data_IF_113300660408
#
_entry.id   IF_113300660408
#
_cell.length_a   1.000
_cell.length_b   1.000
_cell.length_c   1.000
_cell.angle_alpha   90.00
_cell.angle_beta   90.00
_cell.angle_gamma   90.00
#
_symmetry.space_group_name_H-M   'P 1'
#
loop_
_entity.id
_entity.type
_entity.pdbx_description
1 polymer ?
#
# COMPACT_ATOMS: atom_id res chain seq x y z
N UNK A 1 -6.82 16.71 4.83
CA UNK A 1 -6.51 15.55 5.91
C UNK A 1 -7.25 16.48 7.42
N UNK A 2 -7.05 17.89 7.30
CA UNK A 2 -7.86 18.50 8.67
C UNK A 2 -9.21 18.27 8.91
N UNK A 3 -9.82 17.67 7.61
CA UNK A 3 -11.33 18.21 7.64
C UNK A 3 -11.58 16.55 8.10
N UNK A 4 -10.66 15.67 7.79
CA UNK A 4 -10.78 14.62 8.22
C UNK A 4 -10.83 14.16 9.60
N UNK A 5 -9.60 14.49 10.03
CA UNK A 5 -9.09 14.61 11.57
C UNK A 5 -10.61 15.47 12.63
N UNK A 6 -11.10 16.26 11.76
CA UNK A 6 -12.53 16.97 12.67
C UNK A 6 -13.60 16.13 12.52
N UNK A 7 -13.75 14.68 11.59
CA UNK A 7 -14.45 14.11 11.14
C UNK A 7 -14.21 12.89 12.47
N UNK A 8 -13.05 12.34 12.44
CA UNK A 8 -13.15 11.03 13.31
C UNK A 8 -13.13 11.49 14.62
N UNK A 9 -12.31 13.02 15.05
CA UNK A 9 -12.88 13.00 16.50
C UNK A 9 -14.50 13.51 17.03
N UNK A 10 -15.13 14.27 15.48
CA UNK A 10 -16.31 14.28 15.79
C UNK A 10 -16.99 13.16 16.54
N UNK A 11 -16.89 11.91 15.39
CA UNK A 11 -17.88 10.82 15.60
C UNK A 11 -17.52 9.37 16.22
N UNK A 12 -15.88 9.39 15.92
CA UNK A 12 -15.35 8.49 16.80
C UNK A 12 -14.49 8.85 17.91
N UNK A 13 -14.33 10.12 18.17
CA UNK A 13 -13.19 10.44 19.32
C UNK A 13 -11.88 10.17 19.46
N UNK A 14 -11.43 9.69 18.65
CA UNK A 14 -10.17 8.98 17.62
C UNK A 14 -9.09 10.12 16.76
N UNK A 15 -8.45 10.00 17.03
CA UNK A 15 -7.32 10.69 15.75
C UNK A 15 -6.81 9.24 15.14
N UNK A 16 -7.06 8.87 13.57
CA UNK A 16 -6.25 8.52 12.74
C UNK A 16 -4.65 8.12 12.73
N UNK A 17 -3.84 7.43 12.57
CA UNK A 17 -2.35 7.42 12.47
C UNK A 17 -2.86 6.80 11.54
N UNK A 18 -3.20 6.23 10.50
CA UNK A 18 -2.98 5.87 9.14
C UNK A 18 -3.90 6.52 8.00
N UNK A 19 -3.25 6.14 6.75
CA UNK A 19 -3.84 6.78 5.83
C UNK A 19 -3.50 6.10 4.72
N UNK A 20 -4.59 5.47 3.51
CA UNK A 20 -4.41 5.20 2.42
C UNK A 20 -5.17 6.34 1.52
N UNK A 21 -4.51 6.74 0.32
CA UNK A 21 -5.48 7.43 -0.98
C UNK A 21 -5.88 7.12 -1.06
N UNK A 22 -6.98 8.07 -1.66
CA UNK A 22 -8.41 7.47 -2.60
C UNK A 22 -7.32 6.68 -3.91
N UNK A 23 -8.05 5.73 -4.38
CA UNK A 23 -7.92 4.87 -5.71
C UNK A 23 -5.86 4.64 -5.64
N UNK A 24 -5.32 4.97 -4.64
CA UNK A 24 -3.69 4.91 -4.41
C UNK A 24 -3.28 5.66 -5.43
N UNK A 25 -4.10 7.04 -5.90
CA UNK A 25 -3.25 8.07 -6.60
C UNK A 25 -2.71 8.68 -5.59
N UNK A 26 -1.45 9.14 -5.61
CA UNK A 26 -0.27 9.33 -5.03
C UNK A 26 0.40 10.73 -5.63
N UNK A 27 0.47 11.90 -5.15
CA UNK A 27 1.15 12.70 -5.57
C UNK A 27 2.29 13.06 -4.93
N UNK A 28 3.09 14.01 -5.49
CA UNK A 28 4.38 14.45 -5.05
C UNK A 28 4.75 14.99 -3.79
N UNK A 29 3.20 15.49 -3.33
CA UNK A 29 3.16 16.28 -1.83
C UNK A 29 2.91 15.58 -1.03
N UNK A 30 1.53 14.57 -1.52
CA UNK A 30 1.66 13.29 -0.02
C UNK A 30 2.10 12.99 0.94
N UNK A 31 2.99 12.35 0.89
CA UNK A 31 4.27 11.80 1.73
C UNK A 31 4.45 12.83 2.50
N UNK A 32 5.09 13.93 2.24
CA UNK A 32 5.57 15.28 3.33
C UNK A 32 4.58 15.68 3.91
N UNK A 33 2.88 15.94 3.63
CA UNK A 33 1.51 16.17 4.04
C UNK A 33 1.65 15.39 4.79
N UNK A 34 1.59 13.69 4.82
CA UNK A 34 1.48 12.69 5.76
C UNK A 34 2.57 13.12 7.04
N UNK A 35 3.64 13.44 6.82
CA UNK A 35 4.76 13.45 7.98
C UNK A 35 4.79 14.63 8.45
N UNK A 36 3.90 16.05 8.00
CA UNK A 36 4.22 17.03 8.56
C UNK A 36 2.74 16.72 9.65
N UNK A 37 1.59 16.48 9.04
CA UNK A 37 0.51 15.65 9.88
C UNK A 37 0.55 14.93 10.87
N UNK A 38 1.95 13.70 11.06
CA UNK A 38 2.41 13.25 12.19
C UNK A 38 1.42 11.60 11.94
N UNK A 39 0.83 11.31 10.43
CA UNK A 39 0.39 10.05 10.38
C UNK A 39 1.77 8.82 10.94
N UNK A 40 1.67 7.62 11.24
CA UNK A 40 2.48 7.01 11.86
C UNK A 40 2.99 6.19 10.52
N UNK A 41 1.89 5.53 9.83
CA UNK A 41 2.04 4.44 8.59
C UNK A 41 1.23 5.16 7.56
N UNK A 42 1.65 4.76 5.96
CA UNK A 42 0.72 5.05 4.49
C UNK A 42 0.60 3.63 4.41
N UNK A 43 -0.57 3.17 3.66
CA UNK A 43 -1.01 2.10 2.58
C UNK A 43 -1.51 2.43 1.55
N UNK A 44 -0.56 2.88 0.72
CA UNK A 44 -0.80 3.82 -0.91
C UNK A 44 0.29 3.03 -2.11
N UNK A 45 1.10 2.55 -1.35
CA UNK A 45 2.29 2.74 -2.54
C UNK A 45 2.65 0.74 -2.16
N UNK A 46 3.45 0.78 -3.55
CA UNK A 46 3.91 -0.58 -4.01
C UNK A 46 5.47 -0.78 -4.92
N UNK A 47 5.96 -0.34 -3.99
CA UNK A 47 7.58 -0.82 -4.55
C UNK A 47 7.90 -1.70 -3.36
N UNK A 48 7.31 -2.63 -2.83
CA UNK A 48 7.90 -3.74 -1.80
C UNK A 48 6.24 -4.75 -2.00
N UNK A 49 6.37 -5.97 -2.08
CA UNK A 49 5.08 -6.73 -2.03
C UNK A 49 4.84 -6.91 -0.63
N UNK A 50 5.44 -7.63 0.15
CA UNK A 50 5.33 -8.33 1.45
C UNK A 50 5.79 -7.78 2.71
N UNK A 51 6.77 -6.57 2.49
CA UNK A 51 8.12 -6.09 3.78
C UNK A 51 7.26 -5.01 3.59
N UNK A 52 7.06 -4.42 4.96
CA UNK A 52 7.08 -2.90 4.84
C UNK A 52 8.17 -2.00 4.48
N UNK A 53 8.34 -0.89 3.81
CA UNK A 53 9.28 0.61 4.34
C UNK A 53 8.73 1.35 3.90
N UNK A 54 9.83 2.27 5.00
CA UNK A 54 9.85 4.03 4.32
C UNK A 54 10.09 4.78 3.16
N UNK A 55 8.58 5.10 2.66
CA UNK A 55 9.16 5.35 1.05
C UNK A 55 10.51 6.63 0.92
N UNK A 56 10.75 6.55 -0.01
CA UNK A 56 12.01 7.52 -0.21
C UNK A 56 11.54 8.56 -1.22
N UNK A 57 11.95 9.96 -1.04
CA UNK A 57 11.84 10.82 -1.89
C UNK A 57 13.01 10.56 -3.06
N UNK A 58 13.10 11.15 -4.44
CA UNK A 58 13.59 10.81 -5.62
C UNK A 58 13.43 11.93 -6.32
N UNK A 59 15.14 12.17 -6.85
CA UNK A 59 14.82 12.72 -8.10
C UNK A 59 15.01 11.98 -9.49
N UNK A 60 14.17 12.45 -10.23
CA UNK A 60 13.49 11.53 -11.46
C UNK A 60 14.70 12.13 -12.37
N UNK A 61 15.66 11.09 -13.04
CA UNK A 61 15.65 11.30 -14.23
C UNK A 61 15.36 11.01 -15.31
N UNK A 62 15.80 11.57 -16.66
CA UNK A 62 15.18 10.95 -17.73
C UNK A 62 15.69 9.84 -18.47
N UNK A 63 17.31 10.15 -19.05
CA UNK A 63 18.44 9.43 -19.37
C UNK A 63 19.50 8.41 -18.40
N UNK A 64 19.08 8.81 -16.75
CA UNK A 64 19.52 7.97 -15.81
C UNK A 64 18.99 7.25 -14.92
N UNK A 65 20.21 6.70 -14.29
CA UNK A 65 19.58 6.11 -13.32
C UNK A 65 18.31 7.26 -11.90
N UNK A 66 17.48 6.96 -11.39
CA UNK A 66 16.83 7.54 -10.43
C UNK A 66 17.78 7.75 -9.17
N UNK A 67 18.03 9.30 -8.79
CA UNK A 67 18.68 8.98 -7.17
C UNK A 67 17.38 9.12 -6.40
N UNK A 68 18.09 8.48 -5.22
CA UNK A 68 17.66 8.00 -3.99
C UNK A 68 17.75 9.36 -2.83
N UNK A 69 16.88 9.78 -2.98
CA UNK A 69 16.58 11.50 -1.66
C UNK A 69 16.49 10.30 -0.13
N UNK A 70 16.28 11.22 0.87
CA UNK A 70 15.73 10.57 2.39
C UNK A 70 14.62 9.99 2.23
N UNK A 71 14.37 8.87 2.80
CA UNK A 71 13.61 8.12 3.46
C UNK A 71 12.50 9.01 4.41
N UNK A 72 11.24 9.05 4.16
CA UNK A 72 10.62 9.60 5.59
C UNK A 72 10.01 8.84 6.65
N UNK A 73 9.78 9.12 7.58
CA UNK A 73 9.45 8.57 8.99
C UNK A 73 8.22 8.01 9.20
N UNK A 74 7.53 7.74 8.24
CA UNK A 74 5.81 7.31 7.64
C UNK A 74 6.60 5.79 7.17
N UNK A 75 5.83 5.25 7.79
CA UNK A 75 6.34 3.52 7.49
C UNK A 75 5.04 3.05 6.28
N UNK A 76 5.05 3.10 5.05
CA UNK A 76 4.32 2.41 4.45
C UNK A 76 4.15 0.84 4.69
N UNK A 77 2.85 0.51 4.68
CA UNK A 77 2.27 -0.66 4.06
C UNK A 77 1.89 -1.13 2.90
N UNK A 78 3.17 -1.46 1.82
CA UNK A 78 2.54 -1.70 0.53
C UNK A 78 0.63 -2.35 0.36
N UNK A 79 0.58 -2.11 -0.65
CA UNK A 79 -0.91 -2.22 -0.96
C UNK A 79 -0.20 -2.81 -2.86
N UNK A 80 -1.37 -3.48 -3.05
CA UNK A 80 -0.85 -4.18 -3.98
C UNK A 80 -2.26 -4.29 -5.16
N UNK A 81 -2.59 -4.27 -6.49
CA UNK A 81 -3.69 -4.63 -6.96
C UNK A 81 -4.09 -5.89 -7.50
N UNK A 82 -3.55 -6.75 -7.07
CA UNK A 82 -3.82 -8.66 -6.73
C UNK A 82 -4.01 -8.74 -5.42
N UNK A 83 -4.14 -7.97 -4.65
CA UNK A 83 -4.96 -7.98 -3.02
C UNK A 83 -5.96 -7.10 -2.85
N UNK A 84 -6.52 -6.64 -3.62
CA UNK A 84 -7.55 -5.60 -4.38
C UNK A 84 -9.22 -6.34 -4.31
N UNK A 85 -9.91 -6.38 -3.94
CA UNK A 85 -11.68 -6.66 -4.35
C UNK A 85 -11.47 -6.09 -5.54
N UNK A 86 -11.33 -4.61 -5.25
CA UNK A 86 -12.14 -3.54 -6.41
C UNK A 86 -12.32 -4.25 -7.71
N UNK A 87 -10.97 -4.11 -8.28
CA UNK A 87 -10.58 -4.52 -9.55
C UNK A 87 -10.93 -5.10 -10.55
N UNK A 88 -10.97 -6.31 -10.06
CA UNK A 88 -11.61 -7.63 -10.24
C UNK A 88 -12.85 -8.39 -10.17
N UNK A 89 -13.51 -7.79 -8.68
CA UNK A 89 -15.15 -7.99 -8.71
C UNK A 89 -16.28 -6.66 -9.04
N UNK A 90 -15.87 -5.79 -9.11
CA UNK A 90 -16.37 -4.50 -9.16
C UNK A 90 -17.21 -4.37 -10.49
N UNK A 91 -18.37 -4.54 -10.85
CA UNK A 91 -18.34 -3.29 -12.40
C UNK A 91 -18.56 -2.33 -12.60
N UNK A 92 -17.56 -1.47 -13.20
CA UNK A 92 -17.50 -0.34 -13.30
C UNK A 92 -17.77 0.64 -15.16
N UNK A 93 -18.56 -0.57 -15.83
CA UNK A 93 -18.69 -0.53 -17.53
C UNK A 93 -17.34 -0.25 -18.04
N UNK A 94 -16.10 0.17 -17.66
CA UNK A 94 -14.85 0.70 -18.63
C UNK A 94 -13.73 -0.79 -18.04
N UNK A 95 -13.85 -1.65 -17.17
CA UNK A 95 -13.12 -2.93 -16.96
C UNK A 95 -13.95 -3.86 -17.15
N UNK A 96 -12.73 -5.02 -17.03
CA UNK A 96 -13.40 -6.24 -17.00
C UNK A 96 -14.23 -6.87 -16.51
N UNK A 97 -13.77 -6.34 -14.81
CA UNK A 97 -14.72 -6.47 -13.90
C UNK A 97 -15.25 -7.96 -13.49
N UNK A 98 -16.02 -8.54 -12.28
CA UNK A 98 -16.82 -9.54 -12.19
C UNK A 98 -16.45 -10.95 -12.39
N UNK A 99 -15.19 -10.60 -12.04
CA UNK A 99 -14.30 -12.02 -12.27
C UNK A 99 -14.81 -13.03 -11.74
N UNK A 100 -14.56 -14.61 -11.58
CA UNK A 100 -14.90 -15.59 -11.08
C UNK A 100 -14.30 -15.55 -9.95
N UNK A 101 -15.07 -15.55 -8.86
CA UNK A 101 -14.26 -15.75 -7.67
C UNK A 101 -13.57 -17.03 -7.08
N UNK A 102 -13.44 -18.14 -7.68
CA UNK A 102 -12.68 -19.20 -7.35
C UNK A 102 -11.15 -18.48 -8.16
N UNK A 103 -11.06 -18.04 -8.99
CA UNK A 103 -9.69 -17.22 -9.91
C UNK A 103 -9.01 -16.51 -8.76
N UNK A 104 -10.10 -15.32 -8.50
CA UNK A 104 -9.75 -14.76 -7.23
C UNK A 104 -9.20 -15.09 -5.75
N UNK A 105 -10.04 -16.17 -5.61
CA UNK A 105 -9.79 -17.17 -4.08
C UNK A 105 -7.96 -17.50 -4.32
N UNK A 106 -8.09 -18.32 -5.73
CA UNK A 106 -7.02 -19.08 -5.94
C UNK A 106 -5.31 -17.99 -5.79
N UNK A 107 -5.25 -17.21 -6.71
CA UNK A 107 -4.16 -16.24 -6.65
C UNK A 107 -4.14 -15.53 -5.70
N UNK A 108 -5.32 -15.34 -4.01
CA UNK A 108 -4.52 -14.68 -3.00
C UNK A 108 -4.35 -16.29 -1.99
N UNK A 109 -4.79 -17.06 -2.36
CA UNK A 109 -4.06 -18.30 -1.74
C UNK A 109 -2.33 -18.69 -1.88
N UNK A 110 -2.20 -18.01 -3.49
CA UNK A 110 -1.04 -18.44 -3.87
C UNK A 110 -0.07 -17.81 -3.33
N UNK A 111 -0.56 -15.80 -3.73
CA UNK A 111 0.59 -14.59 -2.80
C UNK A 111 0.44 -14.82 -1.76
N UNK A 112 -0.43 -15.66 -0.65
CA UNK A 112 -0.57 -15.74 1.07
C UNK A 112 0.76 -17.47 1.06
N UNK A 113 0.36 -18.50 0.69
CA UNK A 113 1.46 -19.32 0.45
C UNK A 113 2.98 -19.59 -0.05
N UNK A 114 3.16 -18.50 -1.25
CA UNK A 114 4.77 -17.99 -1.28
C UNK A 114 5.03 -17.05 -0.36
N UNK A 115 4.05 -16.07 0.75
CA UNK A 115 4.81 -14.83 1.88
C UNK A 115 4.92 -16.06 2.83
N UNK A 116 3.91 -17.04 3.19
CA UNK A 116 4.14 -18.23 4.68
C UNK A 116 5.53 -19.28 4.24
N UNK A 117 5.77 -19.04 2.64
CA UNK A 117 7.33 -19.99 2.63
C UNK A 117 8.25 -19.19 2.30
N UNK A 118 8.55 -18.23 1.88
CA UNK A 118 9.63 -17.20 1.59
C UNK A 118 9.90 -16.14 2.07
N UNK A 119 8.86 -15.21 2.97
CA UNK A 119 9.20 -14.64 3.20
C UNK A 119 9.25 -14.32 4.88
N UNK A 120 10.19 -14.43 5.68
CA UNK A 120 10.33 -14.00 7.05
C UNK A 120 9.88 -13.22 7.19
N UNK A 121 8.97 -13.15 8.53
CA UNK A 121 7.59 -11.67 9.25
C UNK A 121 7.32 -10.91 7.68
N UNK A 122 6.79 -11.94 6.76
CA UNK A 122 6.02 -11.49 6.02
C UNK A 122 4.70 -10.63 6.33
N UNK A 123 4.08 -9.31 5.32
CA UNK A 123 2.97 -8.72 5.75
C UNK A 123 2.18 -9.34 4.35
N UNK A 124 0.82 -9.86 4.70
CA UNK A 124 -0.22 -10.20 3.63
C UNK A 124 -1.74 -8.72 4.16
N UNK A 125 -1.15 -7.84 3.13
CA UNK A 125 -2.25 -6.84 3.31
C UNK A 125 -3.46 -7.04 2.31
N UNK A 126 -5.00 -6.52 2.67
CA UNK A 126 -5.97 -6.11 1.69
C UNK A 126 -6.24 -5.51 2.02
N UNK A 127 -6.89 -4.71 0.44
CA UNK A 127 -7.96 -3.66 0.48
C UNK A 127 -9.29 -4.41 0.07
N UNK A 128 -10.02 -4.39 0.84
CA UNK A 128 -11.57 -4.32 0.55
C UNK A 128 -12.53 -3.30 0.76
N UNK A 129 -13.41 -3.98 0.14
CA UNK A 129 -14.48 -2.69 -0.14
C UNK A 129 -16.03 -3.03 0.36
N UNK A 130 -16.39 -2.51 1.23
CA UNK A 130 -17.70 -3.16 1.62
C UNK A 130 -19.16 -3.41 0.94
N UNK A 131 -19.21 -2.16 -0.78
CA UNK A 131 -19.73 -2.79 -1.25
C UNK A 131 -19.37 -3.60 -2.36
N UNK A 132 -18.33 -3.79 -2.29
CA UNK A 132 -17.87 -4.91 -2.95
C UNK A 132 -18.10 -6.51 -2.58
N UNK A 133 -16.67 -6.52 -1.99
CA UNK A 133 -16.60 -8.03 -0.58
C UNK A 133 -17.92 -8.14 -0.26
N UNK A 134 -18.87 -7.26 0.36
CA UNK A 134 -19.97 -7.62 1.30
C UNK A 134 -21.05 -8.30 0.87
N UNK A 135 -20.79 -8.45 -0.88
CA UNK A 135 -22.05 -9.19 -1.73
C UNK A 135 -22.29 -10.66 -1.39
N UNK A 136 -23.36 -11.45 -1.11
CA UNK A 136 -23.26 -12.98 -0.37
C UNK A 136 -21.88 -14.24 -1.41
N UNK A 137 -21.63 -14.36 -2.51
CA UNK A 137 -20.79 -15.07 -3.04
C UNK A 137 -19.63 -14.53 -2.59
N UNK A 138 -19.03 -13.28 -2.57
CA UNK A 138 -18.19 -12.72 -2.48
C UNK A 138 -17.88 -12.70 -1.23
N UNK A 139 -18.71 -13.22 0.07
CA UNK A 139 -18.47 -13.27 1.53
C UNK A 139 -17.70 -14.64 1.63
N UNK A 140 -18.36 -15.58 0.79
CA UNK A 140 -18.21 -16.84 0.57
C UNK A 140 -16.75 -17.40 -0.19
N UNK A 141 -16.36 -16.73 -0.93
CA UNK A 141 -15.18 -16.58 -1.35
C UNK A 141 -13.97 -15.89 0.04
N UNK A 142 -14.43 -14.60 0.77
CA UNK A 142 -13.64 -14.32 1.60
C UNK A 142 -13.44 -15.59 2.49
N UNK A 143 -14.59 -15.94 3.65
CA UNK A 143 -14.64 -16.83 4.57
C UNK A 143 -13.83 -18.13 4.26
N UNK A 144 -13.57 -18.51 2.84
CA UNK A 144 -13.15 -19.56 2.60
C UNK A 144 -11.11 -19.00 2.46
N UNK A 145 -11.16 -18.06 2.29
CA UNK A 145 -9.86 -17.79 2.60
C UNK A 145 -9.45 -17.38 4.14
N UNK A 146 -9.95 -16.62 4.47
CA UNK A 146 -9.85 -16.94 6.44
C UNK A 146 -9.45 -17.80 6.52
N UNK A 147 -10.44 -19.13 6.70
CA UNK A 147 -10.01 -20.30 7.32
C UNK A 147 -8.95 -21.15 6.58
N UNK A 148 -8.33 -20.78 5.28
CA UNK A 148 -7.21 -21.18 4.60
C UNK A 148 -5.99 -20.64 5.32
N UNK A 149 -6.06 -19.36 5.49
CA UNK A 149 -5.23 -18.49 6.38
C UNK A 149 -5.22 -18.86 7.84
N UNK A 150 -5.94 -19.12 8.20
CA UNK A 150 -5.75 -19.73 9.80
C UNK A 150 -5.58 -21.19 9.94
N UNK A 151 -5.44 -22.20 9.30
CA UNK A 151 -5.01 -22.86 9.29
C UNK A 151 -3.28 -23.09 9.22
N UNK A 152 -2.34 -22.08 9.10
CA UNK A 152 -1.32 -22.26 9.10
C UNK A 152 -0.59 -21.22 10.44
N UNK A 153 0.03 -22.07 11.08
CA UNK A 153 0.61 -21.45 12.24
C UNK A 153 1.28 -20.33 12.27
N UNK A 154 1.70 -19.08 13.38
CA UNK A 154 2.19 -18.28 13.42
C UNK A 154 1.66 -16.90 12.55
N UNK A 155 0.65 -16.87 11.87
CA UNK A 155 -0.08 -16.22 11.56
C UNK A 155 -0.73 -14.63 12.73
N UNK A 156 -0.24 -14.06 12.29
CA UNK A 156 -0.98 -12.63 13.28
C UNK A 156 -1.68 -11.75 12.47
N UNK A 157 -3.12 -11.92 12.67
CA UNK A 157 -4.68 -10.96 11.97
C UNK A 157 -3.96 -9.88 12.89
N UNK A 158 -3.55 -8.59 12.07
CA UNK A 158 -3.09 -7.79 12.83
C UNK A 158 -3.98 -6.62 12.49
N UNK A 159 -4.26 -5.45 12.81
CA UNK A 159 -4.87 -4.07 12.48
C UNK A 159 -3.03 -3.57 11.62
N UNK A 160 -3.28 -2.53 10.43
CA UNK A 160 -2.12 -1.94 10.13
C UNK A 160 -1.23 -1.27 11.42
N UNK A 161 -2.26 -0.77 12.06
CA UNK A 161 -1.58 0.55 13.17
C UNK A 161 -0.74 -0.44 14.13
N UNK A 162 -1.43 -1.58 14.53
CA UNK A 162 -0.92 -3.15 15.23
C UNK A 162 0.89 -3.27 14.44
N UNK A 163 0.64 -3.38 13.26
CA UNK A 163 2.20 -3.68 12.51
C UNK A 163 2.86 -2.51 12.51
N UNK A 164 2.29 -1.17 12.30
CA UNK A 164 3.17 -0.23 12.35
C UNK A 164 4.00 0.07 13.62
N UNK A 165 2.96 -0.16 14.97
CA UNK A 165 3.24 -0.02 16.24
C UNK A 165 4.69 -1.07 16.81
N UNK A 166 4.79 -2.18 15.89
CA UNK A 166 5.87 -3.07 16.82
C UNK A 166 7.40 -2.97 15.23
N UNK A 167 6.41 -2.59 14.42
CA UNK A 167 7.90 -2.29 13.15
C UNK A 167 9.67 -1.43 13.99
N UNK A 168 10.17 -2.48 13.70
CA UNK A 168 11.74 -1.29 14.19
C UNK A 168 12.48 -1.22 13.26
N UNK A 169 13.34 -0.11 12.91
CA UNK A 169 14.24 0.77 11.99
C UNK A 169 14.99 -0.04 12.60
N UNK A 170 16.11 -0.84 11.25
CA UNK A 170 17.29 -1.19 11.52
C UNK A 170 18.30 -0.04 10.71
N UNK A 171 19.39 -0.07 10.66
CA UNK A 171 20.40 0.35 10.27
C UNK A 171 20.19 1.09 9.16
N UNK A 172 19.96 0.00 7.80
CA UNK A 172 19.32 0.63 6.79
C UNK A 172 18.68 2.04 6.54
N UNK A 173 17.72 1.96 6.75
CA UNK A 173 16.67 2.36 7.24
C UNK A 173 16.58 3.80 7.33
N UNK A 174 17.87 3.65 8.90
CA UNK A 174 18.03 4.92 9.69
C UNK A 174 18.94 5.79 8.56
N UNK A 175 19.94 5.05 7.73
CA UNK A 175 20.80 5.53 6.91
C UNK A 175 20.24 6.05 5.80
N UNK A 176 19.12 5.17 5.10
CA UNK A 176 17.98 5.81 4.03
C UNK A 176 17.29 7.21 4.69
N UNK A 177 17.00 7.37 5.35
CA UNK A 177 16.69 8.62 6.32
C UNK A 177 17.40 9.57 6.43
N UNK A 178 18.15 9.71 6.64
CA UNK A 178 19.95 10.69 6.85
C UNK A 178 20.42 11.41 5.39
N UNK A 179 19.69 10.34 4.22
CA UNK A 179 20.46 10.95 2.97
C UNK A 179 19.77 12.02 2.63
N UNK A 180 20.56 13.16 1.62
CA UNK A 180 20.85 14.39 1.47
C UNK A 180 19.97 14.70 0.26
N UNK A 181 18.31 15.75 0.37
CA UNK A 181 17.48 15.96 -0.18
C UNK A 181 17.87 16.55 -1.80
N UNK A 182 17.63 15.31 -2.26
CA UNK A 182 17.91 15.91 -3.97
C UNK A 182 16.70 15.69 -4.81
N UNK A 183 15.48 15.86 -4.67
CA UNK A 183 14.06 16.05 -5.04
C UNK A 183 14.18 16.94 -6.31
N UNK A 184 13.02 16.18 -6.99
CA UNK A 184 13.29 16.76 -8.54
C UNK A 184 13.26 16.08 -9.85
N UNK A 185 12.80 17.07 -10.87
CA UNK A 185 12.70 15.88 -12.13
C UNK A 185 13.17 17.08 -13.46
N UNK A 186 14.69 16.28 -13.63
CA UNK A 186 15.59 15.96 -14.65
C UNK A 186 14.42 17.00 -15.90
N UNK A 187 15.16 17.41 -16.33
CA UNK A 187 14.67 18.56 -17.88
C UNK A 187 14.52 17.57 -18.86
N UNK A 188 13.46 17.81 -19.36
CA UNK A 188 12.97 16.46 -20.64
C UNK A 188 14.18 16.63 -21.71
N UNK A 189 14.53 15.50 -22.43
CA UNK A 189 15.80 15.82 -23.33
C UNK A 189 15.63 16.06 -24.44
N UNK A 190 16.24 17.18 -25.04
CA UNK A 190 16.19 18.18 -26.23
C UNK A 190 15.50 16.87 -27.58
N UNK A 191 15.98 15.34 -27.46
CA UNK A 191 15.84 15.41 -28.48
C UNK A 191 14.67 14.04 -28.01
N UNK A 192 14.50 14.10 -26.89
CA UNK A 192 12.84 13.27 -26.80
C UNK A 192 11.73 13.71 -28.10
N UNK A 193 11.48 12.56 -28.52
CA UNK A 193 10.83 12.53 -29.30
C UNK A 193 9.40 11.74 -29.42
N UNK A 194 8.80 11.69 -27.93
CA UNK A 194 7.50 10.52 -27.73
C UNK A 194 6.27 11.04 -28.44
N UNK A 195 5.18 10.92 -29.84
CA UNK A 195 4.49 11.17 -30.37
C UNK A 195 3.33 11.32 -29.10
N UNK A 196 2.86 12.86 -29.01
CA UNK A 196 1.61 12.89 -28.74
C UNK A 196 1.65 14.48 -27.24
N UNK A 197 2.92 15.13 -27.54
CA UNK A 197 2.65 16.51 -27.00
C UNK A 197 2.71 17.33 -28.20
#
# INVERSE_FOLDING_TARGET
>A
MDLAFACYKRHFGIRPVGYRSPYWDYSENTLDLLEEAGFLYDSSLMARDLVPYHPQRWQVNWETGNIAGPASAILEIPVSWYLDDFPALAYTGNQEGMSDTDGVLRRWKDIFTYAYHHQENGLYAMALHPQIIGHGHHMMMLSRLIEHIKGHDGVWFATCEEIASVWVDDEEDRQKMLRPDVRGVAPVPDDYGWPGK
#
